data_IF_794426774433
#
_entry.id   IF_794426774433
#
_cell.length_a   1.000
_cell.length_b   1.000
_cell.length_c   1.000
_cell.angle_alpha   90.00
_cell.angle_beta   90.00
_cell.angle_gamma   90.00
#
_symmetry.space_group_name_H-M   'P 1'
#
loop_
_entity.id
_entity.type
_entity.pdbx_description
1 polymer ?
#
# COMPACT_ATOMS: atom_id res chain seq x y z
N UNK A 1 -14.19 15.06 -17.11
CA UNK A 1 -14.19 13.41 -16.81
C UNK A 1 -12.13 13.54 -16.37
N UNK A 2 -12.26 12.95 -15.14
CA UNK A 2 -10.86 13.05 -14.71
C UNK A 2 -9.83 11.94 -15.93
N UNK A 3 -9.86 11.45 -16.63
CA UNK A 3 -9.21 10.62 -17.27
C UNK A 3 -8.71 11.61 -18.36
N UNK A 4 -9.57 12.83 -19.04
CA UNK A 4 -9.34 13.57 -20.22
C UNK A 4 -7.57 14.09 -19.61
N UNK A 5 -7.43 14.33 -17.85
CA UNK A 5 -5.95 14.47 -17.32
C UNK A 5 -4.76 14.00 -17.85
N UNK A 6 -4.90 12.64 -18.40
CA UNK A 6 -4.12 11.94 -18.45
C UNK A 6 -3.94 11.33 -19.72
N UNK A 7 -3.34 11.13 -20.32
CA UNK A 7 -2.99 10.37 -21.63
C UNK A 7 -2.89 8.92 -21.65
N UNK A 8 -3.42 7.84 -21.82
CA UNK A 8 -2.77 6.09 -22.24
C UNK A 8 -1.92 5.57 -21.73
N UNK A 9 -0.72 6.41 -22.42
CA UNK A 9 0.66 6.39 -22.28
C UNK A 9 1.19 6.75 -20.74
N UNK A 10 0.38 7.94 -20.37
CA UNK A 10 0.88 8.73 -18.77
C UNK A 10 0.31 7.19 -17.59
N UNK A 11 -0.91 6.78 -18.09
CA UNK A 11 -1.70 5.90 -17.33
C UNK A 11 -0.89 4.67 -17.43
N UNK A 12 -0.48 4.29 -18.22
CA UNK A 12 0.47 2.85 -18.13
C UNK A 12 1.89 3.55 -17.79
N UNK A 13 2.25 3.96 -17.71
CA UNK A 13 3.21 4.31 -17.05
C UNK A 13 3.30 4.38 -15.30
N UNK A 14 2.08 5.45 -15.08
CA UNK A 14 1.96 5.16 -13.53
C UNK A 14 1.44 3.88 -12.90
N UNK A 15 1.01 3.02 -13.85
CA UNK A 15 0.48 1.45 -13.86
C UNK A 15 1.73 0.78 -13.56
N UNK A 16 2.69 1.12 -14.41
CA UNK A 16 4.41 0.11 -14.33
C UNK A 16 5.08 0.51 -12.87
N UNK A 17 4.72 2.13 -12.54
CA UNK A 17 5.06 2.50 -10.90
C UNK A 17 4.39 1.89 -9.77
N UNK A 18 3.38 1.77 -10.28
CA UNK A 18 2.65 1.38 -8.56
C UNK A 18 3.09 -0.24 -9.24
N UNK A 19 3.14 -1.19 -10.13
CA UNK A 19 3.31 -2.04 -10.19
C UNK A 19 4.68 -2.90 -9.48
N UNK A 20 5.62 -1.75 -9.98
CA UNK A 20 7.59 -1.97 -9.24
C UNK A 20 7.24 -1.77 -7.87
N UNK A 21 6.28 -0.72 -7.27
CA UNK A 21 6.14 -0.43 -6.04
C UNK A 21 5.81 -1.23 -4.89
N UNK A 22 4.68 -1.66 -5.95
CA UNK A 22 3.54 -3.11 -5.48
C UNK A 22 4.66 -4.12 -5.09
N UNK A 23 5.34 -4.81 -6.44
CA UNK A 23 6.17 -6.20 -6.03
C UNK A 23 7.19 -5.93 -4.97
N UNK A 24 7.57 -4.65 -4.93
CA UNK A 24 8.83 -4.45 -3.99
C UNK A 24 8.11 -4.20 -2.40
N UNK A 25 6.89 -4.08 -1.79
CA UNK A 25 6.56 -4.12 -1.51
C UNK A 25 5.75 -5.60 -0.82
N UNK A 26 5.18 -5.86 -1.53
CA UNK A 26 5.07 -7.48 -1.38
C UNK A 26 6.49 -8.63 -0.49
N UNK A 27 7.52 -8.22 -1.62
CA UNK A 27 8.38 -9.34 -1.55
C UNK A 27 8.74 -8.75 0.05
N UNK A 28 8.80 -7.55 0.40
CA UNK A 28 8.80 -7.30 2.21
C UNK A 28 8.62 -7.85 2.69
N UNK A 29 7.26 -7.92 2.64
CA UNK A 29 6.17 -8.58 3.60
C UNK A 29 6.27 -10.02 3.51
N UNK A 30 6.94 -10.60 2.61
CA UNK A 30 6.78 -12.34 2.40
C UNK A 30 8.10 -12.35 2.55
N UNK A 31 9.08 -11.83 3.06
CA UNK A 31 10.41 -12.22 4.28
C UNK A 31 9.51 -11.97 5.37
N UNK A 32 9.48 -10.41 5.93
CA UNK A 32 8.87 -10.57 6.86
C UNK A 32 7.96 -11.60 7.80
N UNK A 33 7.19 -12.05 6.63
CA UNK A 33 5.54 -13.20 7.60
C UNK A 33 6.48 -14.36 7.39
N UNK A 34 7.40 -14.10 7.18
CA UNK A 34 8.22 -15.83 6.29
C UNK A 34 7.33 -16.86 5.57
N UNK A 35 6.69 -15.96 4.91
CA UNK A 35 5.23 -16.71 4.22
C UNK A 35 5.09 -16.06 2.73
N UNK A 36 4.68 -16.43 1.64
CA UNK A 36 4.38 -16.34 0.56
C UNK A 36 2.90 -14.90 0.27
N UNK A 37 3.53 -13.87 -0.04
CA UNK A 37 2.42 -13.07 -0.67
C UNK A 37 2.79 -12.82 -1.75
N UNK A 38 1.03 -12.52 -2.70
CA UNK A 38 1.71 -12.15 -3.85
C UNK A 38 0.37 -11.32 -4.24
N UNK A 39 0.63 -10.67 -5.33
CA UNK A 39 -0.47 -9.33 -5.69
C UNK A 39 -0.26 -9.22 -6.69
N UNK A 40 -1.80 -8.97 -7.31
CA UNK A 40 -2.50 -9.34 -8.81
C UNK A 40 -1.62 -7.60 -9.09
N UNK A 41 -1.45 -7.73 -10.06
CA UNK A 41 -1.26 -6.17 -11.61
C UNK A 41 -2.09 -5.57 -10.93
N UNK A 42 -2.03 -3.88 -10.67
CA UNK A 42 -2.59 -2.97 -10.06
C UNK A 42 -3.51 -2.57 -11.51
N UNK A 43 -4.82 -2.17 -11.56
CA UNK A 43 -5.54 -1.60 -12.27
C UNK A 43 -6.14 -0.28 -11.94
N UNK A 44 -5.34 0.87 -13.13
CA UNK A 44 -4.99 2.27 -12.42
C UNK A 44 -6.44 2.42 -13.16
N UNK A 45 -7.16 3.55 -12.54
CA UNK A 45 -8.32 4.26 -12.95
C UNK A 45 -8.06 5.99 -12.23
N UNK A 46 -8.02 6.75 -13.22
CA UNK A 46 -8.60 8.15 -13.31
C UNK A 46 -9.45 8.58 -13.26
N UNK A 47 -9.77 9.14 -11.66
CA UNK A 47 -11.12 10.26 -11.57
C UNK A 47 -11.28 11.34 -11.22
N UNK A 48 -12.04 12.28 -11.10
CA UNK A 48 -11.74 13.53 -10.52
C UNK A 48 -12.07 13.11 -8.79
N UNK A 49 -11.38 14.23 -8.29
CA UNK A 49 -11.70 13.98 -6.67
C UNK A 49 -13.09 13.95 -6.33
N UNK A 50 -13.58 15.18 -7.05
CA UNK A 50 -15.61 14.72 -6.75
C UNK A 50 -16.26 13.46 -6.77
N UNK A 51 -15.89 12.58 -7.96
CA UNK A 51 -16.31 11.80 -8.00
C UNK A 51 -15.86 10.51 -7.69
N UNK A 52 -15.02 10.72 -6.52
CA UNK A 52 -14.23 9.05 -6.05
C UNK A 52 -15.32 8.95 -4.76
N UNK A 53 -15.59 8.08 -4.30
CA UNK A 53 -16.33 7.68 -3.69
C UNK A 53 -15.58 6.83 -2.30
N UNK A 54 -15.32 6.88 -1.56
CA UNK A 54 -14.82 5.87 -0.21
C UNK A 54 -16.04 4.81 0.29
N UNK A 55 -17.05 5.72 -0.10
CA UNK A 55 -18.54 4.43 0.69
C UNK A 55 -18.35 2.95 -0.08
N UNK A 56 -17.55 2.86 -0.57
CA UNK A 56 -17.39 1.52 -1.35
C UNK A 56 -16.45 0.79 -1.36
N UNK A 57 -15.47 0.94 -0.34
CA UNK A 57 -14.38 0.59 0.48
C UNK A 57 -15.32 -0.36 1.75
N UNK A 58 -14.92 -1.15 2.21
CA UNK A 58 -15.25 -2.21 3.19
C UNK A 58 -15.04 -1.96 4.39
N UNK A 59 -15.16 -2.16 5.52
CA UNK A 59 -14.16 -1.78 6.82
C UNK A 59 -12.67 -1.71 6.34
N UNK A 60 -11.98 -0.39 6.40
CA UNK A 60 -10.89 -0.47 5.68
C UNK A 60 -10.23 0.43 7.08
N UNK A 61 -8.72 0.10 7.30
CA UNK A 61 -7.66 1.04 7.71
C UNK A 61 -7.01 1.55 6.87
N UNK A 62 -7.26 3.07 6.91
CA UNK A 62 -6.30 3.85 6.21
C UNK A 62 -4.97 4.27 6.32
N UNK A 63 -4.21 4.35 5.97
CA UNK A 63 -2.65 4.62 6.17
C UNK A 63 -2.14 5.96 5.42
N UNK A 64 -1.90 6.61 5.89
CA UNK A 64 -1.47 8.30 4.80
C UNK A 64 0.37 7.98 4.93
N UNK A 65 0.70 8.05 3.59
CA UNK A 65 1.78 8.07 3.27
C UNK A 65 2.74 9.70 2.51
N UNK A 66 3.57 10.06 3.07
CA UNK A 66 3.78 10.99 2.37
C UNK A 66 5.71 10.66 2.28
N UNK A 67 5.54 11.79 0.91
CA UNK A 67 6.91 11.37 0.20
C UNK A 67 7.88 12.40 0.82
N UNK A 68 9.15 12.52 1.78
CA UNK A 68 9.87 13.57 1.94
C UNK A 68 10.82 13.93 0.71
N UNK A 69 11.31 13.26 -0.29
CA UNK A 69 12.02 13.38 -0.99
C UNK A 69 11.84 12.71 -2.60
N UNK A 70 12.48 12.87 -3.46
CA UNK A 70 11.74 12.47 -4.79
C UNK A 70 10.93 12.61 -5.68
N UNK A 71 9.47 12.43 -4.71
CA UNK A 71 8.97 12.32 -4.94
C UNK A 71 7.91 13.96 -3.98
N UNK A 72 6.60 14.30 -5.11
CA UNK A 72 5.88 15.21 -4.17
C UNK A 72 4.29 14.52 -4.19
N UNK A 73 3.95 14.62 -3.06
CA UNK A 73 2.14 14.90 -2.62
C UNK A 73 2.85 13.41 -1.58
N UNK A 74 0.79 13.15 -1.58
CA UNK A 74 1.36 12.00 0.13
C UNK A 74 -0.11 10.72 -1.03
N UNK A 75 0.18 9.76 -0.86
CA UNK A 75 -0.91 8.11 -0.73
C UNK A 75 -1.31 7.86 0.27
N UNK A 76 -3.02 7.77 0.05
CA UNK A 76 -3.62 6.97 0.98
C UNK A 76 -3.64 5.38 0.71
N UNK A 77 -3.04 4.65 1.62
CA UNK A 77 -3.09 3.24 1.44
C UNK A 77 -4.10 2.50 2.35
N UNK A 78 -5.47 1.97 1.51
CA UNK A 78 -6.72 1.56 2.27
C UNK A 78 -6.61 0.09 1.92
N UNK A 79 -6.40 -0.86 3.45
CA UNK A 79 -6.32 -2.17 3.86
C UNK A 79 -7.69 -2.64 4.39
N UNK A 80 -7.78 -3.72 3.43
CA UNK A 80 -9.29 -4.63 4.62
C UNK A 80 -9.31 -4.75 5.83
N UNK A 81 -9.94 -4.15 7.11
CA UNK A 81 -9.64 -5.07 8.34
C UNK A 81 -9.48 -6.35 8.34
N UNK A 82 -10.41 -7.42 7.71
CA UNK A 82 -9.68 -8.63 7.67
C UNK A 82 -8.06 -8.91 7.41
N UNK A 83 -7.58 -8.14 6.40
CA UNK A 83 -6.42 -8.89 5.90
C UNK A 83 -5.58 -7.91 6.99
N UNK A 84 -5.68 -6.61 7.40
CA UNK A 84 -4.88 -6.48 8.91
C UNK A 84 -5.06 -7.20 9.63
N UNK A 85 -5.96 -8.01 10.31
CA UNK A 85 -6.00 -9.25 11.35
C UNK A 85 -4.63 -9.86 10.83
N UNK A 86 -4.96 -10.63 9.66
CA UNK A 86 -4.12 -11.56 9.08
C UNK A 86 -2.97 -11.37 9.11
N UNK A 87 -2.81 -10.10 8.89
CA UNK A 87 -1.46 -9.64 8.43
C UNK A 87 -0.46 -9.42 10.20
N UNK A 88 -1.19 -9.08 11.05
CA UNK A 88 -1.42 -8.89 12.83
C UNK A 88 -0.95 -10.33 13.51
N UNK A 89 -1.66 -10.87 12.76
CA UNK A 89 -1.59 -12.72 13.30
C UNK A 89 -0.91 -13.55 12.57
N UNK A 90 -0.04 -12.96 11.60
CA UNK A 90 1.71 -13.19 11.55
C UNK A 90 1.78 -13.27 11.81
N UNK A 91 2.72 -11.87 11.97
CA UNK A 91 3.49 -11.28 12.51
C UNK A 91 3.70 -11.94 14.14
N UNK A 92 2.58 -11.18 14.78
CA UNK A 92 2.86 -11.95 16.19
C UNK A 92 2.42 -13.25 16.49
N UNK A 93 2.17 -14.09 15.82
CA UNK A 93 1.54 -15.38 16.15
C UNK A 93 1.37 -15.78 16.86
N UNK A 94 0.14 -14.99 17.13
CA UNK A 94 -1.44 -14.83 17.87
C UNK A 94 -2.68 -15.39 17.34
N UNK A 95 -3.31 -16.70 17.22
CA UNK A 95 -4.67 -16.36 16.76
C UNK A 95 -5.24 -15.53 16.97
N UNK A 96 -6.20 -14.98 16.00
CA UNK A 96 -7.28 -14.21 16.50
C UNK A 96 -8.25 -14.20 15.62
N UNK A 97 -9.59 -13.51 16.03
CA UNK A 97 -10.46 -13.72 15.24
C UNK A 97 -11.36 -12.36 14.43
N UNK A 98 -11.79 -11.85 13.87
CA UNK A 98 -12.05 -11.08 13.13
C UNK A 98 -12.87 -10.05 14.37
N UNK A 99 -13.64 -10.79 14.81
CA UNK A 99 -14.28 -9.91 16.35
C UNK A 99 -13.62 -9.50 17.10
N UNK A 100 -12.53 -10.54 17.61
CA UNK A 100 -11.62 -10.19 18.38
C UNK A 100 -10.33 -9.35 18.33
N UNK A 101 -10.33 -8.98 16.66
CA UNK A 101 -9.26 -7.76 16.54
C UNK A 101 -9.62 -6.31 17.03
N UNK A 102 -8.87 -5.84 17.72
CA UNK A 102 -9.08 -4.05 18.06
C UNK A 102 -7.65 -3.72 17.56
N UNK A 103 -7.86 -2.46 16.76
CA UNK A 103 -7.05 -1.31 16.69
C UNK A 103 -6.35 -0.64 18.07
N UNK A 104 -5.80 -1.72 18.68
CA UNK A 104 -4.98 -1.51 20.33
C UNK A 104 -3.88 -0.84 19.42
N UNK A 105 -3.16 0.22 20.54
CA UNK A 105 -1.22 0.63 20.54
C UNK A 105 -0.55 -0.64 20.30
N UNK A 106 -0.63 -1.61 20.15
CA UNK A 106 0.22 -3.18 20.06
C UNK A 106 -0.32 -3.12 18.54
N UNK A 107 -1.02 -3.40 18.33
CA UNK A 107 -1.82 -3.70 16.77
C UNK A 107 -1.53 -2.83 15.85
N UNK A 108 -1.85 -1.26 16.60
CA UNK A 108 -1.21 -0.58 15.66
C UNK A 108 0.18 -0.07 15.22
N UNK A 109 0.86 -0.74 16.08
CA UNK A 109 2.57 -0.49 16.23
C UNK A 109 2.80 -1.55 15.20
N UNK A 110 2.29 -2.53 15.45
CA UNK A 110 2.75 -3.90 14.21
C UNK A 110 2.20 -3.67 12.98
N UNK A 111 1.54 -2.76 12.65
CA UNK A 111 0.48 -2.74 11.42
C UNK A 111 1.74 -1.58 10.82
N UNK A 112 2.48 -0.51 11.54
CA UNK A 112 2.68 0.58 11.21
C UNK A 112 4.42 0.25 10.76
N UNK A 113 4.89 -1.01 11.69
CA UNK A 113 6.10 -1.81 11.32
C UNK A 113 6.37 -2.47 9.92
N UNK A 114 4.89 -3.05 9.60
CA UNK A 114 4.84 -3.59 8.21
C UNK A 114 4.64 -2.74 7.47
N UNK A 115 4.11 -1.16 7.49
CA UNK A 115 3.79 -0.26 6.48
C UNK A 115 5.10 0.27 6.13
N UNK A 116 6.07 0.22 7.22
CA UNK A 116 7.34 0.63 7.04
C UNK A 116 8.38 0.23 5.64
N UNK A 117 8.71 -1.11 6.47
CA UNK A 117 8.69 -2.21 5.73
C UNK A 117 8.39 -2.12 4.09
N UNK A 118 7.46 -1.74 3.70
CA UNK A 118 6.87 -2.04 2.58
C UNK A 118 7.41 -0.72 2.18
N UNK A 119 7.26 0.65 2.77
CA UNK A 119 7.01 1.67 1.74
C UNK A 119 8.88 1.65 1.81
N UNK A 120 9.65 1.23 2.84
CA UNK A 120 11.49 1.25 2.29
C UNK A 120 11.25 0.45 1.19
N UNK A 121 10.74 -1.15 0.85
CA UNK A 121 11.16 -1.60 -0.19
C UNK A 121 11.15 -1.06 -1.55
N UNK A 122 9.40 -0.35 -1.27
CA UNK A 122 9.20 0.53 -2.54
C UNK A 122 9.61 1.92 -2.77
N UNK A 123 10.04 2.10 -1.63
CA UNK A 123 11.16 3.58 -2.28
C UNK A 123 12.29 3.31 -2.55
N UNK A 124 12.90 2.28 -2.35
CA UNK A 124 14.17 1.75 -2.78
C UNK A 124 14.23 1.24 -4.53
N UNK A 125 13.12 0.27 -4.93
CA UNK A 125 12.57 0.46 -5.70
C UNK A 125 12.06 1.43 -6.83
N UNK A 126 11.48 2.28 -6.51
CA UNK A 126 11.01 3.57 -6.96
C UNK A 126 12.47 4.39 -7.52
N UNK A 127 13.46 4.58 -6.33
CA UNK A 127 14.67 5.08 -6.42
C UNK A 127 15.90 4.69 -7.77
N UNK A 128 15.49 3.49 -8.06
CA UNK A 128 16.25 2.89 -8.95
C UNK A 128 15.54 2.62 -10.53
N UNK A 129 14.28 2.80 -10.59
CA UNK A 129 13.40 3.07 -11.57
C UNK A 129 13.61 4.01 -12.18
N UNK A 130 13.68 5.22 -11.19
CA UNK A 130 13.52 6.28 -11.12
C UNK A 130 14.71 7.12 -11.62
N UNK A 131 16.01 6.78 -11.27
CA UNK A 131 16.71 7.19 -11.50
C UNK A 131 17.49 8.59 -10.38
N UNK A 132 17.02 8.65 -9.31
CA UNK A 132 16.87 9.78 -8.00
C UNK A 132 16.58 8.97 -6.92
N UNK A 133 16.80 9.37 -5.95
CA UNK A 133 16.41 9.37 -4.58
C UNK A 133 14.69 9.58 -4.39
N UNK A 134 14.18 8.48 -3.94
CA UNK A 134 13.01 8.35 -3.44
C UNK A 134 12.75 7.60 -1.62
N UNK A 135 12.39 8.98 -1.23
CA UNK A 135 11.86 8.12 0.83
C UNK A 135 10.75 9.09 1.08
#
# INVERSE_FOLDING_TARGET
>A
MGSNCFSALEIDAVGEILNISLGASATAVSTMLNTRVDITTPVVNVVRKDEFKMDRVEPAIGVEITYISGLEGSNVMLLKRHDVRVIVEMLMGIPMTDEEFELNEMNISAVCEVMNQMMGASSTALSEFLGKVVN
#
